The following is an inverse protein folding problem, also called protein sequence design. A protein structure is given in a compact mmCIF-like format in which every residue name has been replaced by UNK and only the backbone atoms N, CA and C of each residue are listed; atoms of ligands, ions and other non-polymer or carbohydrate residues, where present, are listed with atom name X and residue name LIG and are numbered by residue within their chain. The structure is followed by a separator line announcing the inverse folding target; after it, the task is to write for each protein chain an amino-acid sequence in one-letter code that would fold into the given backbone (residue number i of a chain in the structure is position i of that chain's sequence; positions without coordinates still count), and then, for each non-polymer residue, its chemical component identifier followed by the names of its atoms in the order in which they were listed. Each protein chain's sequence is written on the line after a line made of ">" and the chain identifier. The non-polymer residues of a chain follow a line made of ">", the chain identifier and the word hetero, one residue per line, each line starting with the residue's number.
data_IF_220474959780
#
_entry.id   IF_220474959780
#
_cell.length_a   1.000
_cell.length_b   1.000
_cell.length_c   1.000
_cell.angle_alpha   90.00
_cell.angle_beta   90.00
_cell.angle_gamma   90.00
#
_symmetry.space_group_name_H-M   'P 1'
#
loop_
_entity.id
_entity.type
_entity.pdbx_description
1 polymer ?
#
# COMPACT_ATOMS: atom_id res chain seq x y z
N UNK A 1 0.09 21.11 -12.91
CA UNK A 1 0.55 20.78 -11.78
C UNK A 1 1.15 22.09 -10.63
N UNK A 2 0.65 22.00 -9.30
CA UNK A 2 0.95 23.29 -8.83
C UNK A 2 2.33 22.13 -7.59
N UNK A 3 3.11 22.66 -7.51
CA UNK A 3 4.48 22.19 -7.31
C UNK A 3 4.28 22.89 -5.50
N UNK A 4 4.73 22.62 -4.62
CA UNK A 4 5.14 23.07 -2.80
C UNK A 4 5.32 23.81 -3.00
N UNK A 5 5.97 24.79 -4.40
CA UNK A 5 6.52 26.34 -3.96
C UNK A 5 5.60 27.45 -4.80
N UNK A 6 4.11 26.57 -5.21
CA UNK A 6 3.26 27.20 -5.86
C UNK A 6 3.35 27.92 -7.01
N UNK A 7 4.39 27.05 -7.66
CA UNK A 7 4.95 27.82 -9.36
C UNK A 7 3.95 26.37 -10.49
N UNK A 8 3.00 27.15 -11.33
CA UNK A 8 2.50 26.40 -12.40
C UNK A 8 3.59 26.24 -13.04
N UNK A 9 3.35 24.32 -12.88
CA UNK A 9 4.13 23.99 -14.07
C UNK A 9 3.41 23.33 -15.43
N UNK A 10 3.56 24.22 -16.58
CA UNK A 10 2.65 23.85 -17.76
C UNK A 10 3.01 22.34 -18.10
N UNK A 11 2.00 21.97 -18.37
CA UNK A 11 1.83 20.08 -19.03
C UNK A 11 1.33 20.57 -20.40
N UNK A 12 1.91 20.09 -21.58
CA UNK A 12 1.80 20.02 -23.00
C UNK A 12 1.12 18.45 -23.28
N UNK A 13 -0.41 18.83 -23.41
CA UNK A 13 -0.94 17.46 -24.36
C UNK A 13 -0.55 17.44 -25.77
N UNK A 14 -0.21 16.85 -26.67
CA UNK A 14 -0.67 16.28 -28.09
C UNK A 14 -1.37 15.11 -28.00
N UNK A 15 -2.04 15.64 -29.05
CA UNK A 15 -3.35 14.99 -29.40
C UNK A 15 -3.39 15.14 -31.00
N UNK A 16 -4.49 13.82 -31.51
CA UNK A 16 -4.72 13.94 -33.44
C UNK A 16 -6.14 14.03 -33.19
N UNK A 17 -6.71 13.93 -32.02
CA UNK A 17 -8.50 14.04 -31.56
C UNK A 17 -8.94 15.34 -31.36
N UNK A 18 -8.59 16.42 -32.28
CA UNK A 18 -9.22 17.64 -32.85
C UNK A 18 -10.57 17.98 -32.30
N UNK A 19 -11.60 16.88 -32.50
CA UNK A 19 -12.95 16.86 -32.38
C UNK A 19 -13.08 16.85 -30.58
N UNK A 20 -12.39 16.27 -29.94
CA UNK A 20 -12.46 15.99 -28.45
C UNK A 20 -12.33 17.15 -27.55
N UNK A 21 -13.73 17.17 -26.84
CA UNK A 21 -13.29 18.40 -25.73
C UNK A 21 -12.33 18.43 -24.98
N UNK A 22 -11.56 19.47 -24.79
CA UNK A 22 -10.24 19.41 -23.84
C UNK A 22 -10.57 18.69 -22.41
N UNK A 23 -11.73 18.84 -21.32
CA UNK A 23 -12.13 18.52 -20.07
C UNK A 23 -11.81 17.05 -20.68
N UNK A 24 -12.97 16.40 -21.26
CA UNK A 24 -12.29 14.48 -22.02
C UNK A 24 -11.21 14.62 -21.99
N UNK A 25 -10.26 15.55 -22.40
CA UNK A 25 -8.65 14.65 -23.06
C UNK A 25 -8.05 14.64 -21.96
N UNK A 26 -8.33 15.46 -20.67
CA UNK A 26 -7.86 16.07 -19.41
C UNK A 26 -8.33 14.33 -18.62
N UNK A 27 -9.33 14.51 -18.40
CA UNK A 27 -9.54 13.14 -17.68
C UNK A 27 -9.40 12.03 -18.09
N UNK A 28 -9.10 11.80 -19.48
CA UNK A 28 -8.61 10.43 -20.08
C UNK A 28 -7.15 10.13 -20.03
N UNK A 29 -6.06 11.38 -19.78
CA UNK A 29 -4.94 11.70 -19.75
C UNK A 29 -4.70 10.69 -17.97
N UNK A 30 -5.40 11.93 -17.41
CA UNK A 30 -5.49 11.65 -16.06
C UNK A 30 -5.08 10.38 -15.18
N UNK A 31 -5.81 8.91 -15.55
CA UNK A 31 -5.42 8.15 -15.28
C UNK A 31 -3.83 7.42 -15.22
N UNK A 32 -2.98 8.15 -16.42
CA UNK A 32 -2.01 7.48 -16.68
C UNK A 32 -0.79 8.10 -15.21
N UNK A 33 -1.43 9.50 -14.58
CA UNK A 33 -0.42 9.66 -13.57
C UNK A 33 -0.68 8.88 -12.54
N UNK A 34 -1.91 7.62 -12.66
CA UNK A 34 -1.93 6.97 -11.24
C UNK A 34 -1.03 5.75 -11.67
N UNK A 35 -0.77 5.23 -12.89
CA UNK A 35 0.42 4.16 -13.09
C UNK A 35 1.61 4.58 -13.03
N UNK A 36 1.84 5.58 -13.23
CA UNK A 36 3.27 6.40 -13.23
C UNK A 36 3.51 6.27 -11.68
N UNK A 37 2.51 6.79 -10.98
CA UNK A 37 3.12 6.55 -9.47
C UNK A 37 2.77 5.66 -8.94
N UNK A 38 2.08 4.55 -9.38
CA UNK A 38 1.95 2.98 -8.76
C UNK A 38 3.74 2.55 -9.02
N UNK A 39 3.90 2.77 -10.17
CA UNK A 39 5.66 2.09 -10.54
C UNK A 39 6.50 2.66 -9.40
N UNK A 40 6.27 4.25 -9.67
CA UNK A 40 7.54 5.00 -8.59
C UNK A 40 7.11 4.43 -6.90
N UNK A 41 5.99 4.11 -6.70
CA UNK A 41 6.05 3.28 -5.40
C UNK A 41 6.18 1.93 -5.17
N UNK A 42 6.33 1.04 -6.34
CA UNK A 42 7.15 0.07 -6.89
C UNK A 42 8.28 0.41 -6.45
N UNK A 43 8.71 0.36 -7.25
CA UNK A 43 10.51 1.50 -7.33
C UNK A 43 10.85 1.78 -5.96
N UNK A 44 10.49 2.23 -4.81
CA UNK A 44 10.67 3.24 -3.96
C UNK A 44 10.78 2.82 -2.79
N UNK A 45 9.77 1.72 -2.53
CA UNK A 45 9.59 1.14 -1.37
C UNK A 45 9.19 -0.57 -1.79
N UNK A 46 9.30 -1.38 -2.68
CA UNK A 46 9.86 -2.87 -3.07
C UNK A 46 10.94 -2.81 -3.81
N UNK A 47 11.69 -2.06 -4.27
CA UNK A 47 12.85 -2.45 -5.22
C UNK A 47 12.65 -2.92 -6.68
N UNK A 48 11.49 -2.20 -7.23
CA UNK A 48 11.09 -3.14 -8.59
C UNK A 48 12.20 -3.00 -9.39
N UNK A 49 13.30 -1.95 -9.22
CA UNK A 49 14.19 -1.55 -10.34
C UNK A 49 15.75 -2.67 -9.43
N UNK A 50 15.62 -3.37 -8.77
CA UNK A 50 16.74 -4.10 -7.87
C UNK A 50 16.55 -5.73 -8.77
N UNK A 51 17.62 -6.17 -9.31
CA UNK A 51 17.75 -7.28 -9.71
C UNK A 51 17.77 -8.37 -8.78
N UNK A 52 17.23 -9.16 -8.31
CA UNK A 52 17.42 -9.94 -7.27
C UNK A 52 18.02 -10.95 -7.41
N UNK A 53 18.33 -11.44 -9.10
CA UNK A 53 19.13 -12.50 -9.97
C UNK A 53 18.99 -12.20 -11.14
N UNK A 54 19.76 -13.08 -11.34
CA UNK A 54 20.18 -13.09 -13.10
C UNK A 54 19.09 -14.56 -13.81
N UNK A 55 18.70 -15.11 -13.05
CA UNK A 55 17.39 -15.82 -13.33
C UNK A 55 16.10 -15.66 -13.62
N UNK A 56 15.58 -15.55 -15.02
CA UNK A 56 15.01 -14.50 -15.14
C UNK A 56 13.22 -15.19 -14.10
N UNK A 57 13.27 -16.57 -14.31
CA UNK A 57 12.02 -16.79 -13.53
C UNK A 57 12.14 -16.27 -11.60
N UNK A 58 13.08 -16.22 -11.01
CA UNK A 58 13.37 -15.28 -9.60
C UNK A 58 13.19 -14.07 -10.03
N UNK A 59 13.75 -13.13 -10.84
CA UNK A 59 12.79 -12.28 -11.33
C UNK A 59 11.43 -12.18 -11.77
N UNK A 60 10.86 -12.85 -12.17
CA UNK A 60 9.42 -12.97 -12.90
C UNK A 60 8.61 -13.44 -10.89
N UNK A 61 9.24 -14.15 -10.50
CA UNK A 61 8.75 -14.21 -9.09
C UNK A 61 8.52 -12.97 -8.27
N UNK A 62 9.17 -12.48 -8.16
CA UNK A 62 9.66 -11.33 -7.27
C UNK A 62 8.76 -10.45 -7.88
N UNK A 63 9.02 -9.61 -9.20
CA UNK A 63 7.93 -8.86 -9.83
C UNK A 63 6.28 -9.25 -9.34
N UNK A 64 5.18 -10.55 -9.92
CA UNK A 64 4.41 -11.55 -8.98
C UNK A 64 4.33 -10.86 -7.87
N UNK A 65 5.16 -11.19 -6.75
CA UNK A 65 4.78 -10.57 -5.13
C UNK A 65 5.05 -8.96 -4.68
N UNK A 66 6.09 -8.37 -5.89
CA UNK A 66 5.86 -6.99 -5.15
C UNK A 66 4.20 -6.62 -5.77
N UNK A 67 3.80 -6.72 -7.24
CA UNK A 67 2.72 -6.43 -7.57
C UNK A 67 1.35 -7.00 -6.28
N UNK A 68 1.68 -8.13 -5.54
CA UNK A 68 0.47 -8.73 -4.89
C UNK A 68 0.99 -7.66 -3.24
N UNK A 69 2.19 -7.85 -3.03
CA UNK A 69 2.38 -7.09 -1.85
C UNK A 69 1.77 -5.55 -1.77
N UNK A 70 1.70 -4.79 -3.10
CA UNK A 70 1.55 -3.47 -3.80
C UNK A 70 -0.18 -3.33 -3.56
N UNK A 71 -0.63 -4.83 -4.12
CA UNK A 71 -2.60 -4.38 -4.30
C UNK A 71 -2.72 -4.66 -2.82
N UNK A 72 -2.16 -5.65 -1.92
CA UNK A 72 -1.97 -5.18 -0.30
C UNK A 72 -2.23 -4.31 0.28
N UNK A 73 -1.60 -3.50 0.08
CA UNK A 73 -1.03 -1.96 1.00
C UNK A 73 -2.25 -1.13 0.23
N UNK A 74 -3.09 -1.08 -1.06
CA UNK A 74 -3.97 -0.58 -1.66
C UNK A 74 -5.09 -0.63 -1.01
N UNK A 75 -5.16 -2.49 -0.95
CA UNK A 75 -6.50 -3.00 -0.29
C UNK A 75 -6.78 -2.15 1.09
N UNK A 76 -5.59 -2.11 1.95
CA UNK A 76 -5.49 -1.43 3.59
C UNK A 76 -5.67 -0.33 3.48
N UNK A 77 -5.25 0.62 2.66
CA UNK A 77 -5.39 1.89 2.39
C UNK A 77 -6.63 2.15 1.92
N UNK A 78 -7.51 1.77 0.97
CA UNK A 78 -9.24 1.31 0.62
C UNK A 78 -9.71 1.50 2.30
N UNK A 79 -9.47 0.46 2.81
CA UNK A 79 -10.10 -0.25 3.94
C UNK A 79 -10.37 0.60 5.13
N UNK A 80 -8.77 1.71 5.18
CA UNK A 80 -9.37 2.81 6.65
C UNK A 80 -9.09 4.04 5.58
N UNK A 81 -9.31 3.90 4.70
CA UNK A 81 -10.12 5.32 4.15
C UNK A 81 -9.73 6.56 4.40
N UNK A 82 -10.73 7.67 4.49
CA UNK A 82 -10.18 9.08 4.45
C UNK A 82 -8.40 9.67 4.02
N UNK A 83 -7.91 10.00 4.86
CA UNK A 83 -6.52 10.20 4.06
C UNK A 83 -5.72 9.62 3.98
N UNK A 84 -5.61 8.32 4.17
CA UNK A 84 -4.93 6.91 3.83
C UNK A 84 -5.33 6.21 2.54
N UNK A 85 -6.35 6.93 2.06
CA UNK A 85 -7.07 6.43 0.52
C UNK A 85 -5.84 6.32 -0.88
N UNK A 86 -5.03 7.69 -0.64
CA UNK A 86 -4.25 7.76 -1.64
C UNK A 86 -2.86 7.70 -1.23
N UNK A 87 -2.70 7.09 0.24
CA UNK A 87 -1.11 7.31 1.09
C UNK A 87 -0.29 6.41 0.44
N UNK A 88 1.24 6.36 -0.06
CA UNK A 88 1.79 5.09 -0.66
C UNK A 88 2.22 4.17 0.12
N UNK A 89 2.70 3.10 0.16
CA UNK A 89 3.01 1.99 0.61
C UNK A 89 3.96 2.56 1.65
N UNK A 90 4.99 3.33 1.29
CA UNK A 90 6.04 3.51 2.63
C UNK A 90 5.44 4.22 3.35
N UNK A 91 4.40 5.05 3.28
CA UNK A 91 3.79 6.19 4.38
C UNK A 91 2.54 4.95 4.84
N UNK A 92 2.19 3.80 4.12
CA UNK A 92 1.09 3.20 5.06
C UNK A 92 1.84 2.20 5.97
N UNK A 93 3.23 2.06 5.58
CA UNK A 93 4.23 1.24 6.51
C UNK A 93 4.68 1.87 7.83
N UNK A 94 5.03 2.92 7.54
CA UNK A 94 5.93 3.75 8.54
C UNK A 94 5.11 4.31 9.78
N UNK A 95 4.12 4.45 9.08
CA UNK A 95 2.62 5.28 10.23
C UNK A 95 2.00 3.65 11.00
N UNK A 96 1.54 2.93 10.18
CA UNK A 96 1.15 1.64 10.74
C UNK A 96 0.92 0.71 10.74
N UNK A 97 2.78 -0.04 10.07
CA UNK A 97 2.64 -1.04 10.01
C UNK A 97 3.97 -1.58 10.49
N UNK A 98 5.37 -0.31 10.83
CA UNK A 98 6.42 -0.52 11.18
C UNK A 98 6.35 0.37 12.98
N UNK A 99 5.88 -1.13 13.61
CA UNK A 99 5.74 -1.26 14.91
C UNK A 99 6.57 -2.20 15.58
N UNK A 100 6.75 -2.19 17.11
CA UNK A 100 7.45 -2.90 17.24
C UNK A 100 6.63 -3.24 18.56
N UNK A 101 6.67 -4.87 18.71
CA UNK A 101 5.46 -5.88 19.61
C UNK A 101 6.05 -7.22 19.46
N UNK A 102 5.51 -7.57 21.24
CA UNK A 102 5.68 -8.77 21.79
C UNK A 102 4.81 -10.05 20.87
N UNK A 103 5.64 -10.88 20.60
CA UNK A 103 4.68 -12.52 20.41
C UNK A 103 4.48 -13.52 21.43
N UNK A 104 2.81 -13.97 21.84
CA UNK A 104 3.09 -14.55 22.82
C UNK A 104 2.11 -16.30 22.40
N UNK A 105 2.93 -17.01 22.09
CA UNK A 105 1.61 -17.95 21.74
C UNK A 105 1.68 -19.13 22.97
N UNK A 106 0.12 -18.64 23.32
CA UNK A 106 -0.76 -19.63 24.28
C UNK A 106 -1.39 -20.87 23.40
N UNK A 107 -1.48 -21.74 24.60
CA UNK A 107 -2.25 -22.68 24.11
C UNK A 107 -3.55 -22.52 23.34
N UNK A 108 -4.45 -22.12 23.23
CA UNK A 108 -5.39 -21.54 22.72
C UNK A 108 -5.48 -20.08 21.71
N UNK A 109 -4.61 -19.37 21.54
CA UNK A 109 -4.34 -18.20 20.57
C UNK A 109 -2.66 -17.86 20.54
N UNK A 110 -2.40 -16.95 19.21
CA UNK A 110 -1.43 -16.39 19.01
C UNK A 110 -1.84 -15.06 19.56
N UNK A 111 -0.88 -14.26 20.31
CA UNK A 111 -1.47 -13.01 20.84
C UNK A 111 -0.18 -11.98 20.31
N UNK A 112 -0.39 -10.93 19.90
CA UNK A 112 0.58 -10.10 19.43
C UNK A 112 -0.19 -8.64 20.21
N UNK A 113 0.98 -8.73 21.14
CA UNK A 113 1.10 -7.22 21.67
C UNK A 113 1.96 -6.08 20.78
N UNK A 114 1.63 -5.09 20.21
CA UNK A 114 2.02 -3.58 19.40
C UNK A 114 1.71 -2.89 20.06
N UNK A 115 3.21 -1.80 20.06
CA UNK A 115 3.14 -0.93 20.93
C UNK A 115 2.20 0.47 20.59
N UNK A 116 1.59 0.87 21.45
CA UNK A 116 0.41 1.98 21.14
C UNK A 116 1.15 3.08 20.27
N UNK A 117 0.64 3.81 18.99
CA UNK A 117 0.90 5.12 18.30
C UNK A 117 -0.41 5.70 17.67
N UNK A 118 0.07 6.71 17.66
CA UNK A 118 -1.30 7.62 17.37
C UNK A 118 -2.03 7.07 16.34
N UNK A 119 -1.85 6.23 14.99
CA UNK A 119 -2.54 6.02 14.30
C UNK A 119 -3.20 4.65 14.41
N UNK A 120 -2.89 4.44 15.37
CA UNK A 120 -3.92 2.60 15.41
C UNK A 120 -4.82 2.60 15.44
N UNK A 121 -5.63 3.98 16.30
CA UNK A 121 -6.95 4.26 16.39
C UNK A 121 -7.89 3.88 14.46
N UNK A 122 -6.83 4.57 13.89
CA UNK A 122 -7.92 3.74 12.44
C UNK A 122 -7.17 2.78 11.89
N UNK A 123 -6.66 1.94 12.55
CA UNK A 123 -6.62 0.23 12.03
C UNK A 123 -7.88 -0.60 12.76
N UNK A 124 -8.35 -0.14 14.11
CA UNK A 124 -9.05 -0.45 14.95
C UNK A 124 -10.32 0.12 14.12
N UNK A 125 -10.75 1.53 13.89
CA UNK A 125 -11.75 1.85 13.02
C UNK A 125 -12.11 1.29 11.93
N UNK A 126 -10.72 0.73 11.24
CA UNK A 126 -10.96 0.05 9.71
C UNK A 126 -11.40 -1.50 9.97
N UNK A 127 -11.28 -1.96 11.35
CA UNK A 127 -11.88 -3.55 11.41
C UNK A 127 -11.11 -4.02 11.39
N UNK A 128 -9.82 -4.18 10.68
CA UNK A 128 -8.58 -5.00 10.37
C UNK A 128 -8.52 -6.09 11.62
N UNK A 129 -8.75 -5.40 12.92
CA UNK A 129 -8.10 -6.40 14.24
C UNK A 129 -9.71 -7.07 14.54
N UNK A 130 -10.68 -6.67 13.84
CA UNK A 130 -12.20 -7.53 14.32
C UNK A 130 -11.88 -9.66 14.16
N UNK A 131 -11.29 -9.79 13.03
CA UNK A 131 -11.32 -11.06 12.60
C UNK A 131 -10.18 -11.72 13.02
N UNK A 132 -10.03 -12.74 13.81
CA UNK A 132 -9.31 -13.79 14.41
C UNK A 132 -8.95 -14.43 12.89
N UNK A 133 -7.37 -14.33 12.83
CA UNK A 133 -6.76 -14.84 11.51
C UNK A 133 -6.20 -16.22 12.07
N UNK A 134 -6.98 -17.36 11.52
CA UNK A 134 -6.35 -18.52 11.72
C UNK A 134 -5.14 -18.95 11.38
N UNK A 135 -4.06 -19.49 11.97
CA UNK A 135 -3.08 -19.50 11.75
C UNK A 135 -2.75 -21.48 11.34
N UNK A 136 -2.75 -21.80 10.00
CA UNK A 136 -3.09 -22.97 9.85
C UNK A 136 -1.96 -23.60 10.35
N UNK A 137 -0.66 -23.48 10.27
CA UNK A 137 0.23 -24.19 10.76
C UNK A 137 0.76 -24.11 12.25
N UNK A 138 -0.50 -23.81 12.95
CA UNK A 138 -0.18 -23.30 14.17
C UNK A 138 -1.44 -24.02 14.62
N UNK A 139 -2.18 -25.32 14.41
CA UNK A 139 -3.63 -25.69 14.63
C UNK A 139 -4.34 -25.07 14.17
N UNK A 140 -4.37 -24.01 13.44
CA UNK A 140 -5.60 -22.80 13.30
C UNK A 140 -5.71 -21.84 14.34
N UNK A 141 -4.81 -22.20 15.31
CA UNK A 141 -5.07 -20.84 16.31
C UNK A 141 -5.35 -19.54 16.06
N UNK A 142 -6.03 -19.11 16.84
CA UNK A 142 -6.71 -17.76 16.35
C UNK A 142 -5.42 -16.76 16.51
N UNK A 143 -5.05 -15.45 15.69
CA UNK A 143 -4.00 -14.60 15.69
C UNK A 143 -4.79 -13.36 16.90
N UNK A 144 -4.54 -12.86 18.05
CA UNK A 144 -5.67 -12.11 18.49
C UNK A 144 -4.38 -10.69 18.31
N UNK A 145 -4.70 -9.34 18.29
CA UNK A 145 -4.04 -8.03 18.35
C UNK A 145 -4.31 -7.37 19.15
N UNK A 146 -3.02 -6.79 20.01
CA UNK A 146 -3.74 -6.03 20.92
C UNK A 146 -2.97 -4.77 20.68
N UNK A 147 -3.13 -3.47 21.37
CA UNK A 147 -2.45 -2.42 21.96
C UNK A 147 -1.79 -1.89 23.08
N UNK A 148 -0.55 -2.23 23.16
CA UNK A 148 -0.72 -2.05 24.57
C UNK A 148 0.57 -0.52 24.73
#
# INVERSE_FOLDING_TARGET
>A
MITALGHEEPTILLTNQLQTPFVTMITRYAPRMLIENGIADAINFFHLDALSSMVGLKVDFDLQMTLMASALYRLMAQRIGREYRRATAKTLFRKLLDVSGDVHITPTAVVVDLARRAHNPFLVSARLTDQPIAVPWLKNMPVVLRFV
#
